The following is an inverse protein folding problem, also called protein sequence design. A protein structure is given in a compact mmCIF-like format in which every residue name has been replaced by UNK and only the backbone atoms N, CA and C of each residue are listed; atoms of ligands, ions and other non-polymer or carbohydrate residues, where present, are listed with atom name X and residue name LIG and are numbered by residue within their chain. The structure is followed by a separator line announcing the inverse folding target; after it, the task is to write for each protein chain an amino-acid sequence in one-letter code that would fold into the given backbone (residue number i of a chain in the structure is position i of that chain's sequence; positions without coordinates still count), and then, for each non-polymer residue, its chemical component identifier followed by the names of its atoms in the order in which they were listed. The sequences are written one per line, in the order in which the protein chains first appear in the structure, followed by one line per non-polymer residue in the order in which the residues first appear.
data_IF_799162923321
#
_entry.id   IF_799162923321
#
_cell.length_a   1.000
_cell.length_b   1.000
_cell.length_c   1.000
_cell.angle_alpha   90.00
_cell.angle_beta   90.00
_cell.angle_gamma   90.00
#
_symmetry.space_group_name_H-M   'P 1'
#
loop_
_entity.id
_entity.type
_entity.pdbx_description
1 polymer ?
#
# COMPACT_ATOMS: atom_id res chain seq x y z
N UNK A 1 -8.91 11.98 18.32
CA UNK A 1 -8.31 11.41 17.24
C UNK A 1 -8.92 9.98 16.09
N UNK A 2 -8.25 10.60 14.70
CA UNK A 2 -9.11 9.47 14.35
C UNK A 2 -7.92 8.71 14.08
N UNK A 3 -8.32 7.00 13.93
CA UNK A 3 -7.81 5.59 13.88
C UNK A 3 -7.10 5.80 12.60
N UNK A 4 -5.84 6.10 12.62
CA UNK A 4 -5.42 6.10 11.06
C UNK A 4 -5.70 4.37 10.49
N UNK A 5 -6.09 4.62 9.56
CA UNK A 5 -6.52 3.20 8.60
C UNK A 5 -5.02 2.36 7.98
N UNK A 6 -3.82 3.34 7.61
CA UNK A 6 -2.81 2.26 7.40
C UNK A 6 -1.91 3.06 8.33
N UNK A 7 -1.71 2.20 9.07
CA UNK A 7 -0.33 2.12 9.86
C UNK A 7 1.11 2.58 9.25
N UNK A 8 1.83 3.17 10.04
CA UNK A 8 3.29 3.33 9.20
C UNK A 8 3.61 1.83 9.25
N UNK A 9 4.47 1.36 8.27
CA UNK A 9 5.39 0.52 7.93
C UNK A 9 6.96 0.81 8.32
N UNK A 10 7.29 0.12 9.13
CA UNK A 10 8.97 0.26 9.54
C UNK A 10 9.53 0.29 8.26
N UNK A 11 9.81 -0.90 8.08
CA UNK A 11 10.92 -1.06 6.76
C UNK A 11 9.84 -1.67 5.87
N UNK A 12 9.54 -0.47 4.28
CA UNK A 12 9.31 -1.00 2.94
C UNK A 12 9.94 -1.25 2.45
N UNK A 13 9.94 -2.44 2.25
CA UNK A 13 10.82 -3.45 0.90
C UNK A 13 9.80 -2.66 -0.84
N UNK A 14 10.44 -1.80 -1.19
CA UNK A 14 9.79 -1.37 -2.63
C UNK A 14 10.33 -1.79 -3.31
N UNK A 15 10.76 -3.10 -3.73
CA UNK A 15 9.95 -3.90 -4.74
C UNK A 15 9.07 -5.05 -4.44
N UNK A 16 8.42 -5.15 -3.64
CA UNK A 16 7.22 -5.72 -3.55
C UNK A 16 6.13 -4.69 -3.44
N UNK A 17 4.87 -4.92 -4.60
CA UNK A 17 3.89 -4.58 -5.08
C UNK A 17 2.90 -4.03 -3.71
N UNK A 18 2.55 -4.86 -3.17
CA UNK A 18 1.82 -5.23 -2.10
C UNK A 18 2.37 -3.90 -1.01
N UNK A 19 3.62 -3.97 -0.59
CA UNK A 19 4.46 -3.05 0.38
C UNK A 19 4.26 -1.70 -0.14
N UNK A 20 4.83 -1.73 -1.64
CA UNK A 20 4.18 -0.28 -2.06
C UNK A 20 3.23 0.39 -2.40
N UNK A 21 2.23 0.09 -2.74
CA UNK A 21 0.72 -0.13 -2.28
C UNK A 21 0.29 0.76 -0.97
N UNK A 22 0.55 -0.31 -0.25
CA UNK A 22 0.34 0.24 1.20
C UNK A 22 1.02 1.28 1.73
N UNK A 23 2.27 1.54 1.32
CA UNK A 23 3.00 2.46 1.73
C UNK A 23 2.89 4.16 0.86
N UNK A 24 1.88 3.90 -0.23
CA UNK A 24 1.58 4.94 -0.97
C UNK A 24 0.12 5.58 -0.62
N UNK A 25 -0.71 4.15 -0.05
CA UNK A 25 -1.88 4.55 0.67
C UNK A 25 -1.89 5.40 1.80
N UNK A 26 -1.05 5.04 2.76
CA UNK A 26 -0.52 5.71 4.56
C UNK A 26 -0.26 7.22 3.89
N UNK A 27 0.98 7.42 2.61
CA UNK A 27 1.52 8.85 2.75
C UNK A 27 -0.25 9.50 1.89
N UNK A 28 -0.80 9.10 1.22
CA UNK A 28 -2.30 10.01 0.86
C UNK A 28 -2.89 9.91 2.09
N UNK A 29 -3.71 8.78 3.14
CA UNK A 29 -3.91 9.28 4.31
C UNK A 29 -3.21 10.40 5.25
N UNK A 30 -2.01 9.86 5.77
CA UNK A 30 -1.07 10.93 6.00
C UNK A 30 -1.48 12.69 5.63
N UNK A 31 -1.99 12.69 4.59
CA UNK A 31 -1.81 13.62 3.80
C UNK A 31 -3.30 14.72 3.71
N UNK A 32 -4.16 13.76 3.53
CA UNK A 32 -6.03 13.76 4.13
C UNK A 32 -6.23 14.01 5.50
N UNK A 33 -5.46 13.44 6.51
CA UNK A 33 -5.61 13.64 7.96
C UNK A 33 -4.97 15.03 8.18
N UNK A 34 -4.05 15.48 7.51
CA UNK A 34 -3.20 16.77 7.33
C UNK A 34 -4.46 17.86 6.97
N UNK A 35 -5.24 17.78 6.37
CA UNK A 35 -6.13 18.72 5.76
C UNK A 35 -7.11 18.26 6.53
N UNK A 36 -7.36 17.55 7.75
CA UNK A 36 -8.43 18.00 8.77
C UNK A 36 -9.83 16.36 7.87
N UNK A 37 -9.34 15.94 6.92
CA UNK A 37 -10.46 14.53 6.38
C UNK A 37 -10.47 13.20 7.80
N UNK A 38 -11.59 13.12 7.80
CA UNK A 38 -11.92 11.70 9.03
C UNK A 38 -12.17 10.76 8.14
N UNK A 39 -11.02 9.69 8.69
CA UNK A 39 -11.66 8.57 8.32
C UNK A 39 -12.44 7.87 8.55
N UNK A 40 -13.61 7.01 7.50
CA UNK A 40 -14.96 6.73 7.67
C UNK A 40 -15.65 7.27 7.72
N UNK A 41 -15.09 8.65 7.36
CA UNK A 41 -16.48 9.03 7.16
C UNK A 41 -16.05 9.90 5.28
N UNK A 42 -15.07 10.48 5.23
CA UNK A 42 -13.79 11.57 4.07
C UNK A 42 -13.84 10.32 3.15
N UNK A 43 -13.18 9.05 3.64
CA UNK A 43 -12.43 8.05 2.78
C UNK A 43 -12.44 6.86 3.59
N UNK A 44 -12.42 5.64 2.75
CA UNK A 44 -12.17 4.41 3.45
C UNK A 44 -11.02 3.67 3.30
N UNK A 45 -10.40 2.58 3.28
CA UNK A 45 -9.49 1.97 2.86
C UNK A 45 -9.52 1.61 1.64
N UNK A 46 -10.28 1.22 0.74
CA UNK A 46 -10.71 0.66 -0.74
C UNK A 46 -10.38 2.10 -1.21
N UNK A 47 -10.86 2.83 -0.85
CA UNK A 47 -10.83 4.23 -1.90
C UNK A 47 -8.79 4.98 -1.58
N UNK A 48 -8.33 4.71 -0.26
CA UNK A 48 -6.98 5.23 -0.39
C UNK A 48 -5.73 3.97 -1.16
N UNK A 49 -6.07 2.47 -1.22
CA UNK A 49 -5.74 1.59 -2.10
C UNK A 49 -6.27 1.94 -3.58
N UNK A 50 -7.10 2.80 -4.31
CA UNK A 50 -7.56 3.14 -5.15
C UNK A 50 -6.85 4.14 -5.92
N UNK A 51 -6.51 5.05 -4.98
CA UNK A 51 -6.09 5.97 -4.87
C UNK A 51 -4.31 5.77 -5.27
N UNK A 52 -4.08 4.71 -4.55
CA UNK A 52 -2.59 4.64 -4.77
C UNK A 52 -2.38 3.86 -5.53
N UNK A 53 -3.28 2.99 -6.22
CA UNK A 53 -3.15 1.78 -7.48
C UNK A 53 -2.20 2.80 -8.72
N UNK A 54 -2.48 3.81 -9.29
CA UNK A 54 -1.59 4.24 -10.38
C UNK A 54 -0.37 4.24 -10.09
N UNK A 55 -0.29 5.11 -9.07
CA UNK A 55 1.28 5.13 -8.94
C UNK A 55 2.16 3.44 -9.00
N UNK A 56 1.50 2.70 -8.17
CA UNK A 56 2.16 1.57 -8.08
C UNK A 56 2.09 0.94 -9.58
N UNK A 57 1.50 0.98 -10.51
CA UNK A 57 1.29 0.54 -11.54
C UNK A 57 2.16 1.27 -12.49
N UNK A 58 1.96 2.42 -12.46
CA UNK A 58 3.93 2.90 -13.27
C UNK A 58 4.94 2.53 -13.08
N UNK A 59 5.08 2.57 -11.32
CA UNK A 59 6.38 2.56 -10.82
C UNK A 59 6.84 0.60 -11.08
N UNK A 60 6.18 -0.14 -11.53
CA UNK A 60 5.87 -1.64 -12.22
C UNK A 60 6.58 -1.12 -13.76
N UNK A 61 5.34 -0.54 -14.11
CA UNK A 61 5.90 -0.44 -15.84
C UNK A 61 7.42 0.32 -15.75
N UNK A 62 7.58 1.15 -15.14
CA UNK A 62 8.67 1.96 -15.62
C UNK A 62 10.36 0.90 -15.00
N UNK A 63 9.97 -0.13 -13.48
CA UNK A 63 11.15 -1.06 -13.47
C UNK A 63 11.36 -2.34 -14.18
N UNK A 64 10.16 -2.45 -15.08
CA UNK A 64 10.21 -3.34 -16.84
C UNK A 64 10.80 -2.41 -17.48
N UNK A 65 10.16 -1.58 -18.14
CA UNK A 65 11.13 -0.53 -18.89
C UNK A 65 12.18 -0.86 -19.31
N UNK A 66 13.06 -0.87 -17.83
CA UNK A 66 14.70 -0.51 -17.74
C UNK A 66 15.50 -1.70 -17.49
N UNK A 67 14.49 -3.03 -18.15
CA UNK A 67 14.82 -4.11 -17.82
C UNK A 67 14.92 -5.36 -16.59
N UNK A 68 14.30 -4.06 -15.77
CA UNK A 68 14.14 -5.30 -14.57
C UNK A 68 12.80 -6.08 -14.66
N UNK A 69 12.80 -6.91 -13.05
CA UNK A 69 11.88 -7.80 -13.26
C UNK A 69 10.22 -7.20 -12.84
N UNK A 70 10.25 -5.65 -12.82
CA UNK A 70 9.02 -5.70 -12.23
C UNK A 70 8.89 -5.29 -10.39
N UNK A 71 7.64 -5.13 -10.25
CA UNK A 71 7.53 -5.32 -8.82
C UNK A 71 7.08 -7.14 -8.64
N UNK A 72 7.67 -7.17 -7.44
CA UNK A 72 6.99 -8.88 -6.83
C UNK A 72 5.72 -8.75 -6.06
N UNK A 73 5.19 -9.66 -7.06
CA UNK A 73 4.14 -9.76 -6.18
C UNK A 73 3.65 -10.32 -5.09
N UNK A 74 4.35 -10.62 -4.08
CA UNK A 74 4.17 -11.57 -2.75
C UNK A 74 2.87 -11.67 -2.17
N UNK A 75 2.24 -12.62 -2.41
CA UNK A 75 0.67 -13.26 -1.77
C UNK A 75 1.42 -13.63 -0.39
N UNK A 76 0.23 -13.40 0.50
CA UNK A 76 0.80 -13.84 2.28
C UNK A 76 0.85 -15.17 2.05
N UNK A 77 -0.10 -15.98 1.44
CA UNK A 77 -0.68 -17.23 1.57
C UNK A 77 0.22 -18.04 2.12
N UNK A 78 1.75 -17.86 2.01
CA UNK A 78 3.05 -18.72 2.38
C UNK A 78 3.16 -18.57 3.88
N UNK A 79 2.59 -17.36 4.76
CA UNK A 79 2.27 -17.35 6.01
C UNK A 79 1.02 -17.53 7.12
N UNK A 80 0.15 -18.11 6.04
CA UNK A 80 -0.90 -19.03 6.96
C UNK A 80 -0.50 -20.62 6.98
N UNK A 81 0.87 -20.72 7.75
CA UNK A 81 0.94 -22.16 7.92
C UNK A 81 1.31 -21.96 9.78
N UNK A 82 0.22 -20.96 10.41
CA UNK A 82 0.07 -21.84 11.79
C UNK A 82 -0.39 -23.04 11.33
N UNK A 83 -0.13 -24.28 11.99
CA UNK A 83 -0.50 -25.16 12.88
C UNK A 83 -1.99 -25.60 12.51
N UNK A 84 -2.40 -26.53 11.54
CA UNK A 84 -3.32 -27.04 11.86
C UNK A 84 -3.17 -28.41 12.65
N UNK A 85 -4.32 -28.28 13.60
CA UNK A 85 -4.76 -29.04 14.37
C UNK A 85 -4.44 -30.87 13.96
#
# INVERSE_FOLDING_TARGET
MGHQLFPKLGEVQGDNFSNLLYAVAANIEDTLLLAGATPGEDYTRLDLLRLAEPYVRERHRDAVARGGAGLGIHWPADVVHGKAP
#
